data_IF_325643674603
#
_entry.id   IF_325643674603
#
_cell.length_a   1.000
_cell.length_b   1.000
_cell.length_c   1.000
_cell.angle_alpha   90.00
_cell.angle_beta   90.00
_cell.angle_gamma   90.00
#
_symmetry.space_group_name_H-M   'P 1'
#
loop_
_entity.id
_entity.type
_entity.pdbx_description
1 polymer ?
#
# COMPACT_ATOMS: atom_id res chain seq x y z
N UNK A 1 -32.85 12.58 -29.35
CA UNK A 1 -33.92 12.23 -28.53
C UNK A 1 -35.08 11.86 -29.48
N UNK A 2 -35.61 12.43 -30.36
CA UNK A 2 -36.99 12.10 -31.71
C UNK A 2 -36.34 11.22 -32.50
N UNK A 3 -34.95 11.33 -33.01
CA UNK A 3 -34.23 11.02 -34.30
C UNK A 3 -34.48 8.89 -33.48
N UNK A 4 -33.72 8.63 -32.29
CA UNK A 4 -33.47 7.55 -31.90
C UNK A 4 -35.17 6.66 -31.86
N UNK A 5 -36.23 7.60 -31.31
CA UNK A 5 -37.34 6.88 -31.08
C UNK A 5 -38.01 6.82 -32.41
N UNK A 6 -37.61 7.31 -33.28
CA UNK A 6 -38.38 6.67 -34.26
C UNK A 6 -37.65 5.57 -35.10
N UNK A 7 -35.85 5.60 -34.98
CA UNK A 7 -35.58 4.44 -35.18
C UNK A 7 -36.00 2.88 -34.52
N UNK A 8 -36.60 3.67 -33.06
CA UNK A 8 -36.72 2.55 -32.59
C UNK A 8 -38.26 1.55 -32.92
N UNK A 9 -38.72 2.67 -33.39
CA UNK A 9 -40.57 2.61 -34.04
C UNK A 9 -40.44 1.39 -34.80
N UNK A 10 -39.37 1.40 -35.98
CA UNK A 10 -39.21 0.49 -37.01
C UNK A 10 -39.40 -1.13 -37.33
N UNK A 11 -39.20 -1.34 -35.20
CA UNK A 11 -39.10 -2.90 -34.74
C UNK A 11 -37.83 -4.03 -35.44
N UNK A 12 -37.43 -3.17 -35.77
CA UNK A 12 -35.60 -4.00 -36.23
C UNK A 12 -34.82 -4.01 -35.01
N UNK A 13 -34.24 -5.30 -34.98
CA UNK A 13 -33.40 -5.72 -33.77
C UNK A 13 -32.06 -5.10 -34.16
N UNK A 14 -31.74 -4.27 -33.87
CA UNK A 14 -30.28 -3.41 -34.29
C UNK A 14 -29.12 -4.30 -33.07
N UNK A 15 -28.09 -4.55 -33.47
CA UNK A 15 -26.90 -5.55 -32.29
C UNK A 15 -25.52 -4.47 -32.86
N UNK A 16 -25.35 -3.78 -31.48
CA UNK A 16 -23.46 -2.82 -32.02
C UNK A 16 -22.71 -3.46 -30.63
N UNK A 17 -22.00 -3.54 -30.93
CA UNK A 17 -20.86 -3.36 -29.73
C UNK A 17 -20.31 -1.82 -29.37
N UNK A 18 -20.65 -1.60 -28.11
CA UNK A 18 -19.74 -0.63 -27.26
C UNK A 18 -18.50 -0.96 -26.38
N UNK A 19 -18.25 -0.14 -26.22
CA UNK A 19 -16.92 -0.12 -25.24
C UNK A 19 -17.26 0.63 -23.85
N UNK A 20 -18.61 0.86 -24.23
CA UNK A 20 -18.93 1.83 -22.54
C UNK A 20 -20.36 0.60 -22.50
N UNK A 21 -20.66 0.78 -21.18
CA UNK A 21 -21.97 0.10 -20.51
C UNK A 21 -23.14 1.01 -20.97
N UNK A 22 -24.40 0.17 -21.23
CA UNK A 22 -25.74 1.57 -21.68
C UNK A 22 -26.04 1.96 -20.00
N UNK A 23 -26.27 3.00 -20.38
CA UNK A 23 -26.72 4.61 -19.56
C UNK A 23 -27.88 3.69 -19.00
N UNK A 24 -27.93 3.67 -17.74
CA UNK A 24 -29.03 2.99 -16.63
C UNK A 24 -30.19 3.32 -17.36
N UNK A 25 -30.52 4.28 -17.55
CA UNK A 25 -31.83 5.16 -18.38
C UNK A 25 -32.60 4.04 -20.02
N UNK A 26 -31.54 3.71 -20.15
CA UNK A 26 -31.60 2.51 -20.96
C UNK A 26 -31.51 1.15 -21.22
N UNK A 27 -31.60 0.56 -19.66
CA UNK A 27 -31.62 -0.72 -19.44
C UNK A 27 -32.43 -1.72 -19.69
N UNK A 28 -33.19 -1.02 -19.48
CA UNK A 28 -34.91 -2.06 -19.76
C UNK A 28 -35.64 -2.11 -21.09
N UNK A 29 -34.77 -0.98 -22.48
CA UNK A 29 -34.44 -1.10 -23.74
C UNK A 29 -33.74 -1.95 -24.62
N UNK A 30 -32.15 -1.70 -24.09
CA UNK A 30 -30.87 -2.40 -24.26
C UNK A 30 -30.67 -3.15 -23.79
N UNK A 31 -30.65 -4.97 -24.56
CA UNK A 31 -29.99 -5.70 -24.00
C UNK A 31 -28.64 -6.09 -24.03
N UNK A 32 -28.02 -5.96 -22.92
CA UNK A 32 -27.00 -5.38 -22.79
C UNK A 32 -26.29 -7.14 -22.74
N UNK A 33 -24.85 -7.75 -23.80
CA UNK A 33 -24.56 -8.90 -22.98
C UNK A 33 -23.14 -8.36 -22.86
N UNK A 34 -22.51 -8.86 -22.07
CA UNK A 34 -20.58 -8.28 -21.58
C UNK A 34 -20.32 -9.35 -22.46
N UNK A 35 -19.51 -9.02 -23.26
CA UNK A 35 -18.40 -9.70 -23.91
C UNK A 35 -17.33 -9.83 -23.06
N UNK A 36 -16.44 -11.04 -22.67
CA UNK A 36 -15.48 -11.32 -21.97
C UNK A 36 -14.14 -10.65 -22.31
N UNK A 37 -13.94 -10.09 -21.64
CA UNK A 37 -12.44 -9.24 -22.24
C UNK A 37 -11.38 -10.16 -21.62
N UNK A 38 -10.97 -11.15 -23.06
CA UNK A 38 -9.82 -12.13 -23.16
C UNK A 38 -8.12 -11.67 -22.47
N UNK A 39 -8.05 -9.89 -22.00
CA UNK A 39 -6.62 -9.32 -21.68
C UNK A 39 -7.11 -8.71 -20.32
N UNK A 40 -7.94 -9.38 -19.85
CA UNK A 40 -8.12 -8.64 -18.39
C UNK A 40 -8.30 -7.14 -18.53
N UNK A 41 -7.59 -6.61 -17.66
CA UNK A 41 -7.63 -5.07 -17.22
C UNK A 41 -7.32 -4.08 -19.10
N UNK A 42 -6.54 -5.06 -19.94
CA UNK A 42 -5.96 -4.48 -20.65
C UNK A 42 -7.13 -4.29 -22.13
N UNK A 43 -6.84 -3.58 -22.84
CA UNK A 43 -7.57 -3.73 -23.99
C UNK A 43 -6.86 -4.97 -25.36
N UNK A 44 -7.11 -5.19 -26.35
CA UNK A 44 -6.56 -6.20 -27.42
C UNK A 44 -5.30 -5.21 -27.68
N UNK A 45 -5.75 -3.71 -28.14
CA UNK A 45 -4.67 -2.54 -28.56
C UNK A 45 -3.45 -2.87 -27.64
N UNK A 46 -3.79 -2.25 -26.24
CA UNK A 46 -2.72 -2.04 -25.62
C UNK A 46 -2.02 -3.17 -25.42
N UNK A 47 -2.88 -4.59 -24.85
CA UNK A 47 -1.74 -6.25 -24.97
C UNK A 47 -0.81 -5.74 -26.41
N UNK A 48 -0.97 -5.57 -27.52
CA UNK A 48 -0.07 -6.13 -28.38
C UNK A 48 0.89 -4.64 -28.51
N UNK A 49 0.80 -3.37 -27.73
CA UNK A 49 1.56 -2.77 -27.75
C UNK A 49 2.51 -3.18 -26.47
N UNK A 50 2.70 -3.84 -25.83
CA UNK A 50 3.01 -4.43 -24.58
C UNK A 50 2.85 -3.59 -23.34
N UNK A 51 1.54 -2.55 -23.69
CA UNK A 51 1.57 -1.70 -21.89
C UNK A 51 1.16 -2.95 -20.84
N UNK A 52 1.52 -2.27 -19.56
CA UNK A 52 1.88 -3.09 -18.18
C UNK A 52 -0.03 -2.88 -18.01
N UNK A 53 -0.14 -3.26 -17.23
CA UNK A 53 -1.59 -3.41 -16.61
C UNK A 53 -1.72 -2.01 -16.07
N UNK A 54 -0.79 -2.27 -15.22
CA UNK A 54 -0.68 -0.69 -14.39
C UNK A 54 -0.78 0.48 -15.11
N UNK A 55 -0.11 0.58 -16.11
CA UNK A 55 -0.12 1.28 -17.27
C UNK A 55 -1.54 2.03 -17.45
N UNK A 56 -2.26 1.29 -18.11
CA UNK A 56 -3.23 1.13 -18.94
C UNK A 56 -4.59 1.22 -17.46
N UNK A 57 -4.15 0.84 -16.13
CA UNK A 57 -5.04 1.13 -15.56
C UNK A 57 -5.57 2.54 -14.58
N UNK A 58 -3.61 3.31 -14.41
CA UNK A 58 -3.61 4.41 -14.37
C UNK A 58 -4.03 5.48 -15.51
N UNK A 59 -3.78 4.77 -16.70
CA UNK A 59 -4.81 5.93 -17.23
C UNK A 59 -6.11 6.08 -17.64
N UNK A 60 -6.87 4.78 -17.46
CA UNK A 60 -8.46 4.65 -17.25
C UNK A 60 -8.85 5.63 -16.19
N UNK A 61 -7.97 5.09 -14.82
CA UNK A 61 -8.33 5.57 -13.48
C UNK A 61 -8.00 7.21 -13.24
N UNK A 62 -6.84 7.82 -13.92
CA UNK A 62 -6.36 9.09 -13.69
C UNK A 62 -5.72 9.16 -12.08
N UNK A 63 -5.66 8.48 -11.76
CA UNK A 63 -4.88 7.99 -9.83
C UNK A 63 -3.39 6.99 -10.31
N UNK A 64 -2.60 7.34 -9.31
CA UNK A 64 -1.24 6.84 -9.21
C UNK A 64 -1.71 5.42 -9.03
N UNK A 65 -1.22 4.39 -10.16
CA UNK A 65 -0.58 2.90 -10.39
C UNK A 65 0.68 2.08 -10.59
N UNK A 66 0.95 1.69 -9.39
CA UNK A 66 2.01 1.11 -9.02
C UNK A 66 2.30 -0.73 -10.02
N UNK A 67 3.15 -0.68 -10.78
CA UNK A 67 3.81 -2.35 -11.43
C UNK A 67 4.57 -1.99 -10.47
N UNK A 68 4.72 -3.58 -9.16
CA UNK A 68 5.93 -3.20 -8.62
C UNK A 68 6.75 -4.59 -9.42
N UNK A 69 7.82 -4.27 -9.05
CA UNK A 69 9.17 -5.14 -9.61
C UNK A 69 9.50 -6.45 -8.35
N UNK A 70 8.74 -5.96 -7.14
CA UNK A 70 9.41 -6.20 -5.79
C UNK A 70 8.26 -7.59 -5.43
N UNK A 71 8.96 -8.53 -4.71
CA UNK A 71 8.08 -9.79 -4.20
C UNK A 71 8.37 -9.83 -2.64
N UNK A 72 7.25 -10.98 -2.28
CA UNK A 72 7.59 -11.22 -0.58
C UNK A 72 8.85 -11.02 0.06
N UNK A 73 9.79 -11.89 -0.90
CA UNK A 73 10.94 -11.84 -0.71
C UNK A 73 11.78 -10.84 -0.19
N UNK A 74 11.44 -9.95 -1.45
CA UNK A 74 11.85 -8.26 -0.94
C UNK A 74 12.06 -7.71 0.87
N UNK A 75 10.93 -8.29 1.55
CA UNK A 75 10.50 -7.85 2.84
C UNK A 75 11.21 -9.23 4.26
N UNK A 76 12.12 -8.32 4.94
CA UNK A 76 12.75 -9.47 5.87
C UNK A 76 11.47 -8.94 7.10
N UNK A 77 11.31 -10.06 7.97
CA UNK A 77 9.95 -10.19 8.98
C UNK A 77 9.22 -10.60 8.89
N UNK A 78 8.29 -9.72 9.30
CA UNK A 78 6.43 -9.41 8.90
C UNK A 78 6.08 -10.83 9.21
N UNK A 79 6.18 -12.12 9.63
CA UNK A 79 5.90 -13.65 9.64
C UNK A 79 4.60 -13.70 9.62
N UNK A 80 3.97 -13.19 10.76
CA UNK A 80 2.40 -13.04 10.78
C UNK A 80 1.45 -12.75 9.79
N UNK A 81 1.47 -11.62 9.00
CA UNK A 81 0.88 -10.87 8.21
C UNK A 81 1.73 -11.94 6.92
N UNK A 82 2.89 -12.51 6.35
CA UNK A 82 2.93 -13.72 5.76
C UNK A 82 1.87 -14.51 5.75
N UNK A 83 2.12 -15.00 6.83
CA UNK A 83 1.13 -16.27 7.18
C UNK A 83 -0.48 -16.13 6.81
N UNK A 84 -0.46 -15.09 7.28
CA UNK A 84 -2.07 -14.39 7.15
C UNK A 84 -2.47 -14.27 5.38
N UNK A 85 -1.39 -13.70 4.75
CA UNK A 85 -1.90 -13.60 3.67
C UNK A 85 -1.37 -15.16 2.38
N UNK A 86 -1.08 -15.81 2.90
CA UNK A 86 -0.82 -17.22 2.31
C UNK A 86 -2.66 -17.77 2.91
N UNK A 87 -2.62 -17.99 3.99
CA UNK A 87 -4.20 -18.42 4.52
C UNK A 87 -4.80 -17.68 3.81
N UNK A 88 -4.95 -16.23 3.41
CA UNK A 88 -5.85 -15.76 2.87
C UNK A 88 -5.89 -16.01 0.89
N UNK A 89 -4.86 -16.14 0.46
CA UNK A 89 -4.93 -16.77 -1.14
C UNK A 89 -5.37 -17.88 -1.58
N UNK A 90 -5.41 -18.68 -0.67
CA UNK A 90 -5.92 -20.29 -0.34
C UNK A 90 -7.53 -20.03 -0.12
N UNK A 91 -8.21 -19.28 0.81
CA UNK A 91 -9.13 -18.70 0.83
C UNK A 91 -10.24 -18.22 -0.24
N UNK A 92 -9.25 -17.27 -1.04
CA UNK A 92 -9.47 -16.66 -2.09
C UNK A 92 -9.73 -18.06 -3.69
N UNK A 93 -9.47 -18.72 -3.40
CA UNK A 93 -9.74 -19.60 -4.36
C UNK A 93 -10.82 -20.60 -4.24
N UNK A 94 -11.25 -20.91 -3.03
CA UNK A 94 -12.78 -20.79 -2.07
C UNK A 94 -13.50 -19.81 -2.22
N UNK A 95 -13.47 -18.52 -3.29
CA UNK A 95 -14.67 -17.84 -3.01
C UNK A 95 -14.53 -16.89 -2.12
N UNK A 96 -13.46 -17.03 -1.09
CA UNK A 96 -13.49 -16.11 0.29
C UNK A 96 -13.42 -14.86 -0.77
N UNK A 97 -14.04 -13.32 -0.06
CA UNK A 97 -13.26 -12.03 -0.26
C UNK A 97 -13.33 -11.05 0.67
N UNK A 98 -11.75 -11.05 0.76
CA UNK A 98 -11.47 -10.52 1.93
C UNK A 98 -12.05 -8.90 1.76
N UNK A 99 -12.03 -7.85 3.13
CA UNK A 99 -11.83 -6.38 2.97
C UNK A 99 -11.16 -5.81 3.08
N UNK A 100 -9.70 -6.12 3.62
CA UNK A 100 -8.52 -5.01 4.31
C UNK A 100 -7.85 -5.55 5.41
N UNK A 101 -6.80 -4.88 5.15
CA UNK A 101 -5.67 -4.85 5.98
C UNK A 101 -5.31 -3.69 6.66
N UNK A 102 -5.62 -3.48 8.19
CA UNK A 102 -4.74 -2.16 8.53
C UNK A 102 -3.70 -2.42 8.65
N UNK A 103 -2.52 -1.70 8.88
CA UNK A 103 -1.06 -1.17 8.93
C UNK A 103 -1.23 -0.24 9.86
N UNK A 104 -0.24 -0.11 10.94
CA UNK A 104 0.25 0.89 11.59
C UNK A 104 1.03 1.20 12.49
N UNK A 105 2.56 1.79 12.64
CA UNK A 105 3.30 1.71 13.04
C UNK A 105 4.29 2.61 12.68
N UNK A 106 5.63 2.34 13.01
CA UNK A 106 6.54 3.49 13.34
C UNK A 106 7.05 4.14 11.57
N UNK A 107 6.78 5.44 11.26
CA UNK A 107 7.36 5.23 10.15
C UNK A 107 8.57 5.20 9.65
N UNK A 108 8.63 4.75 8.51
CA UNK A 108 9.66 3.78 7.88
C UNK A 108 9.89 2.76 8.17
N UNK A 109 9.11 1.65 8.58
CA UNK A 109 9.03 0.41 8.91
C UNK A 109 8.53 -0.44 7.53
N UNK A 110 8.25 0.38 6.29
CA UNK A 110 7.65 -0.76 5.36
C UNK A 110 6.93 -1.10 5.04
N UNK A 111 5.54 -0.10 5.87
CA UNK A 111 4.56 -0.21 5.66
C UNK A 111 3.86 -0.35 4.46
N UNK A 112 3.99 0.88 3.67
CA UNK A 112 4.03 0.55 2.33
C UNK A 112 4.62 0.09 1.19
N UNK A 113 5.49 -0.81 1.40
CA UNK A 113 6.75 -1.27 0.92
C UNK A 113 5.61 -2.98 1.22
N UNK A 114 5.09 -3.23 1.73
CA UNK A 114 4.35 -4.40 1.96
C UNK A 114 3.29 -4.56 1.16
N UNK A 115 2.49 -4.08 0.95
CA UNK A 115 1.53 -4.27 -0.32
C UNK A 115 2.00 -4.09 -1.54
N UNK A 116 3.36 -3.18 -1.76
CA UNK A 116 3.98 -3.26 -3.34
C UNK A 116 4.64 -4.31 -3.11
N UNK A 117 5.11 -5.10 -2.58
CA UNK A 117 5.53 -6.39 -2.72
C UNK A 117 4.83 -7.56 -2.82
N UNK A 118 3.78 -7.18 -2.20
CA UNK A 118 2.41 -8.77 -2.52
C UNK A 118 2.04 -8.20 -3.75
N UNK A 119 1.52 -7.32 -4.17
CA UNK A 119 1.09 -6.48 -5.85
C UNK A 119 1.93 -7.61 -7.05
N UNK A 120 3.40 -7.20 -6.51
CA UNK A 120 4.27 -7.80 -7.95
C UNK A 120 4.26 -9.40 -7.46
N UNK A 121 4.55 -10.11 -6.57
CA UNK A 121 4.05 -11.40 -5.79
C UNK A 121 2.99 -11.60 -6.79
N UNK A 122 1.49 -11.38 -6.62
CA UNK A 122 0.29 -11.90 -7.09
C UNK A 122 0.41 -11.33 -8.59
N UNK A 123 1.13 -10.43 -8.98
CA UNK A 123 0.83 -9.78 -10.35
C UNK A 123 -0.52 -8.86 -11.04
N UNK A 124 -0.85 -8.55 -9.44
CA UNK A 124 -1.99 -7.49 -9.00
C UNK A 124 -1.74 -6.05 -9.35
N UNK A 125 -2.00 -5.42 -10.48
CA UNK A 125 -1.99 -4.12 -9.66
C UNK A 125 -2.08 -3.50 -8.91
N UNK A 126 -1.35 -2.10 -8.49
CA UNK A 126 -1.37 -1.93 -6.82
C UNK A 126 -1.98 -0.17 -6.93
N UNK A 127 -3.31 0.06 -6.97
CA UNK A 127 -4.16 1.37 -7.34
C UNK A 127 -3.55 2.40 -5.67
N UNK A 128 -3.07 3.21 -5.72
CA UNK A 128 -2.80 3.84 -4.56
C UNK A 128 -3.66 5.75 -4.94
N UNK A 129 -4.44 5.24 -3.60
CA UNK A 129 -5.06 6.19 -3.23
C UNK A 129 -4.44 6.99 -2.10
N UNK A 130 -4.07 8.63 -3.06
CA UNK A 130 -3.62 9.93 -1.99
C UNK A 130 -4.29 10.71 -2.33
N UNK A 131 -4.51 11.56 -0.69
CA UNK A 131 -5.42 12.55 -0.43
C UNK A 131 -5.01 13.83 -1.16
N UNK A 132 -3.79 14.28 -1.02
CA UNK A 132 -3.20 15.37 -1.88
C UNK A 132 -3.63 15.29 -3.56
N UNK A 133 -3.37 14.08 -4.07
CA UNK A 133 -3.47 13.80 -5.49
C UNK A 133 -5.45 13.87 -5.62
N UNK A 134 -6.29 12.98 -4.82
CA UNK A 134 -7.68 13.07 -4.78
C UNK A 134 -7.90 14.22 -4.72
N UNK A 135 -7.61 15.48 -4.37
CA UNK A 135 -7.57 17.30 -3.95
C UNK A 135 -7.62 17.49 -5.30
N UNK A 136 -6.25 17.24 -6.24
CA UNK A 136 -5.96 17.78 -7.33
C UNK A 136 -7.06 17.92 -8.34
N UNK A 137 -7.63 16.87 -7.84
CA UNK A 137 -9.07 16.88 -9.38
C UNK A 137 -10.09 18.06 -9.25
N UNK A 138 -10.24 18.94 -8.20
CA UNK A 138 -10.77 19.47 -8.53
C UNK A 138 -12.39 19.27 -8.00
N UNK A 139 -12.74 17.95 -7.55
CA UNK A 139 -14.20 17.03 -7.04
C UNK A 139 -13.85 16.05 -6.85
N UNK A 140 -12.77 15.71 -5.40
CA UNK A 140 -12.62 14.40 -5.29
C UNK A 140 -13.41 13.66 -4.72
N UNK A 141 -14.53 13.96 -4.36
CA UNK A 141 -15.71 12.56 -4.26
C UNK A 141 -15.90 12.30 -5.61
N UNK A 142 -16.35 12.97 -6.63
CA UNK A 142 -16.50 12.20 -7.69
C UNK A 142 -15.70 11.33 -8.07
N UNK A 143 -14.28 11.78 -8.04
CA UNK A 143 -12.82 11.45 -8.70
C UNK A 143 -12.96 9.63 -7.69
N UNK A 144 -13.39 9.63 -6.72
CA UNK A 144 -13.40 8.31 -5.79
C UNK A 144 -14.95 7.27 -6.48
N UNK A 145 -15.27 7.69 -6.96
CA UNK A 145 -16.87 7.41 -7.17
C UNK A 145 -16.12 6.91 -8.34
N UNK A 146 -15.95 7.33 -9.46
CA UNK A 146 -15.24 7.10 -10.35
C UNK A 146 -14.55 6.04 -10.70
N UNK A 147 -13.36 5.62 -9.81
CA UNK A 147 -12.57 5.05 -9.31
C UNK A 147 -13.14 3.81 -9.06
N UNK A 148 -13.97 3.85 -8.15
CA UNK A 148 -14.16 2.88 -7.32
C UNK A 148 -15.44 1.98 -8.62
N UNK A 149 -16.46 2.53 -8.85
CA UNK A 149 -17.21 2.13 -10.03
C UNK A 149 -16.52 1.68 -11.24
N UNK A 150 -15.37 1.97 -11.51
CA UNK A 150 -14.78 1.11 -12.71
C UNK A 150 -14.04 0.20 -12.41
N UNK A 151 -13.62 -0.16 -11.19
CA UNK A 151 -12.86 -1.48 -10.01
C UNK A 151 -14.15 -2.42 -10.06
N UNK A 152 -15.70 -1.78 -9.88
CA UNK A 152 -16.38 -2.70 -9.35
C UNK A 152 -16.90 -3.62 -11.06
N UNK A 153 -16.58 -2.63 -12.39
CA UNK A 153 -16.64 -3.35 -13.48
C UNK A 153 -15.76 -4.04 -13.91
N UNK A 154 -14.18 -4.27 -13.48
CA UNK A 154 -13.14 -5.42 -13.89
C UNK A 154 -13.68 -6.58 -12.87
N UNK A 155 -13.61 -7.68 -13.62
CA UNK A 155 -13.40 -8.51 -13.21
C UNK A 155 -11.97 -9.28 -12.72
N UNK A 156 -11.07 -8.60 -12.51
CA UNK A 156 -9.86 -8.85 -11.87
C UNK A 156 -8.98 -8.64 -10.95
N UNK A 157 -8.76 -8.93 -9.93
CA UNK A 157 -8.19 -8.86 -8.64
C UNK A 157 -7.27 -7.22 -8.62
N UNK A 158 -7.95 -6.79 -7.39
CA UNK A 158 -6.94 -5.48 -7.66
C UNK A 158 -6.34 -5.44 -5.90
N UNK A 159 -5.29 -4.75 -5.69
CA UNK A 159 -4.92 -4.05 -4.81
C UNK A 159 -4.68 -2.75 -4.46
N UNK A 160 -5.67 -2.46 -3.68
CA UNK A 160 -5.92 -1.02 -3.35
C UNK A 160 -5.11 -0.76 -2.11
N UNK A 161 -4.66 0.75 -2.02
CA UNK A 161 -3.58 1.20 -0.61
C UNK A 161 -4.13 2.31 -0.51
N UNK A 162 -4.69 2.34 0.46
CA UNK A 162 -4.69 3.65 1.12
C UNK A 162 -3.64 4.50 2.03
N UNK A 163 -2.56 4.73 1.70
CA UNK A 163 -1.22 5.09 2.54
C UNK A 163 -1.90 6.87 3.08
N UNK A 164 -0.95 6.56 4.56
CA UNK A 164 -1.53 7.55 5.17
C UNK A 164 -3.08 8.02 5.68
N UNK A 165 -3.95 6.73 5.92
CA UNK A 165 -4.96 7.35 6.24
C UNK A 165 -5.60 7.97 7.32
N UNK A 166 -4.56 8.49 8.20
CA UNK A 166 -4.82 9.26 9.29
C UNK A 166 -4.85 11.18 8.34
N UNK A 167 -4.42 11.06 6.98
CA UNK A 167 -4.52 12.19 6.68
C UNK A 167 -5.85 12.36 6.52
N UNK A 168 -6.49 11.17 5.86
CA UNK A 168 -7.68 11.88 5.38
C UNK A 168 -8.61 11.60 6.42
N UNK A 169 -8.46 10.93 7.05
CA UNK A 169 -9.62 10.31 8.37
C UNK A 169 -9.76 11.31 9.69
N UNK A 170 -8.36 12.07 9.63
CA UNK A 170 -8.34 12.91 10.88
C UNK A 170 -9.08 14.01 10.59
N UNK A 171 -9.68 14.05 9.21
CA UNK A 171 -10.91 15.81 9.34
C UNK A 171 -12.48 14.74 9.57
N UNK A 172 -12.96 15.06 10.33
CA UNK A 172 -13.87 14.11 10.47
C UNK A 172 -15.34 14.82 9.48
N UNK A 173 -14.75 15.93 9.30
CA UNK A 173 -16.17 16.78 8.58
C UNK A 173 -16.02 16.58 7.06
N UNK A 174 -14.26 16.04 6.82
CA UNK A 174 -14.36 16.22 5.21
C UNK A 174 -15.32 14.98 4.59
N UNK A 175 -16.43 15.77 3.99
CA UNK A 175 -17.30 14.62 3.15
C UNK A 175 -16.35 13.72 2.52
N UNK A 176 -15.11 14.01 1.71
CA UNK A 176 -14.73 12.68 1.06
C UNK A 176 -14.54 11.52 2.33
N UNK A 177 -14.27 11.85 3.39
CA UNK A 177 -13.86 10.59 4.61
C UNK A 177 -15.47 10.44 5.27
N UNK A 178 -16.06 10.80 5.04
CA UNK A 178 -17.48 10.03 4.79
C UNK A 178 -18.04 8.89 3.78
N UNK A 179 -17.55 9.97 2.51
CA UNK A 179 -17.82 8.71 1.78
C UNK A 179 -16.82 7.58 1.41
N UNK A 180 -15.78 7.66 1.63
CA UNK A 180 -14.25 6.41 1.53
C UNK A 180 -14.75 5.63 2.75
N UNK A 181 -15.24 5.93 4.03
CA UNK A 181 -15.79 5.38 5.12
C UNK A 181 -16.87 4.47 4.56
N UNK A 182 -17.63 4.99 3.78
CA UNK A 182 -18.83 4.00 3.72
C UNK A 182 -18.83 2.81 2.77
N UNK A 183 -18.17 3.67 1.49
CA UNK A 183 -17.11 1.96 0.83
C UNK A 183 -16.50 1.23 0.87
N UNK A 184 -15.58 1.69 2.48
CA UNK A 184 -14.97 0.43 3.12
C UNK A 184 -15.69 -0.48 3.56
N UNK A 185 -17.11 0.30 4.51
CA UNK A 185 -17.83 -0.21 5.48
C UNK A 185 -18.89 -1.88 4.44
N UNK A 186 -19.15 -1.09 3.02
CA UNK A 186 -19.66 -1.88 2.23
C UNK A 186 -19.31 -3.10 1.47
N UNK A 187 -17.87 -3.02 1.37
CA UNK A 187 -16.75 -4.27 0.84
C UNK A 187 -17.46 -5.55 1.34
N UNK A 188 -17.33 -6.23 0.18
CA UNK A 188 -17.90 -7.69 0.04
C UNK A 188 -19.38 -7.67 0.55
N UNK A 189 -20.29 -6.82 0.37
CA UNK A 189 -21.67 -6.83 0.42
C UNK A 189 -22.39 -6.99 -0.61
N UNK A 190 -23.10 -7.81 -1.41
CA UNK A 190 -23.50 -8.31 -2.28
C UNK A 190 -25.10 -6.89 -2.78
N UNK A 191 -25.45 -6.31 -1.87
CA UNK A 191 -26.64 -5.73 -1.35
C UNK A 191 -25.92 -3.79 -1.76
N UNK A 192 -24.46 -3.72 -1.63
CA UNK A 192 -23.78 -2.34 -1.77
C UNK A 192 -24.11 -1.74 -2.71
N UNK A 193 -23.56 -0.41 -2.92
CA UNK A 193 -23.75 0.24 -3.78
C UNK A 193 -22.92 -0.93 -5.32
N UNK A 194 -21.01 -1.38 -4.82
CA UNK A 194 -20.35 -1.80 -5.68
C UNK A 194 -20.15 -2.62 -5.07
N UNK A 195 -20.71 -4.19 -5.67
CA UNK A 195 -21.57 -5.42 -4.98
C UNK A 195 -20.17 -6.43 -6.13
N UNK A 196 -19.58 -5.77 -7.19
CA UNK A 196 -18.76 -6.78 -8.34
C UNK A 196 -17.25 -6.52 -7.64
N UNK A 197 -17.02 -5.36 -6.32
CA UNK A 197 -15.72 -5.30 -6.33
C UNK A 197 -14.92 -6.14 -5.66
N UNK A 198 -13.82 -6.27 -6.08
CA UNK A 198 -12.48 -7.81 -5.85
C UNK A 198 -11.51 -6.70 -5.56
N UNK A 199 -11.39 -6.33 -4.33
CA UNK A 199 -9.93 -5.57 -3.82
C UNK A 199 -9.78 -6.39 -2.73
N UNK A 200 -8.19 -6.13 -2.40
CA UNK A 200 -7.60 -6.49 -1.20
C UNK A 200 -7.24 -4.96 -0.83
N UNK A 201 -8.19 -4.16 0.26
CA UNK A 201 -7.56 -3.20 0.67
C UNK A 201 -6.30 -3.24 1.86
N UNK A 202 -5.42 -2.30 1.44
CA UNK A 202 -4.38 -2.22 2.27
C UNK A 202 -4.34 -0.74 2.85
N UNK A 203 -4.86 -0.16 4.29
CA UNK A 203 -4.82 1.12 4.99
C UNK A 203 -3.22 0.97 5.71
N UNK A 204 -2.90 2.28 5.44
CA UNK A 204 -1.89 2.57 6.07
C UNK A 204 -1.82 3.75 7.55
N UNK A 205 -1.47 4.15 8.71
CA UNK A 205 -1.12 4.23 9.01
C UNK A 205 0.00 5.25 10.07
N UNK A 206 0.61 6.49 10.44
CA UNK A 206 1.96 6.57 11.30
C UNK A 206 1.41 6.83 12.43
N UNK A 207 -0.40 7.88 12.55
CA UNK A 207 -0.24 8.28 13.59
C UNK A 207 -1.61 7.67 14.29
N UNK A 208 -2.24 7.20 15.37
CA UNK A 208 -3.57 6.95 15.42
C UNK A 208 -4.47 7.72 16.24
N UNK A 209 -3.80 8.24 16.98
CA UNK A 209 -4.06 9.43 17.95
C UNK A 209 -5.57 10.34 17.38
N UNK A 210 -5.36 10.85 15.86
CA UNK A 210 -6.26 11.55 15.46
C UNK A 210 -7.57 10.64 14.69
N UNK A 211 -7.13 9.30 14.04
CA UNK A 211 -8.28 8.12 13.89
C UNK A 211 -9.05 8.26 15.33
N UNK A 212 -8.37 7.82 16.07
CA UNK A 212 -9.09 7.35 17.47
C UNK A 212 -10.03 8.50 17.89
N UNK A 213 -9.49 9.35 18.14
CA UNK A 213 -9.93 11.00 18.22
C UNK A 213 -11.29 10.95 17.17
N UNK A 214 -11.03 11.24 16.16
CA UNK A 214 -12.10 11.67 15.23
C UNK A 214 -13.14 10.53 14.56
N UNK A 215 -12.56 9.56 14.40
CA UNK A 215 -13.35 8.56 13.74
C UNK A 215 -13.26 7.12 14.75
N UNK A 216 -13.45 6.64 15.86
CA UNK A 216 -13.30 5.76 16.58
C UNK A 216 -13.82 4.39 16.19
N UNK A 217 -14.71 4.56 15.24
CA UNK A 217 -15.48 3.26 14.92
C UNK A 217 -14.89 2.56 13.72
N UNK A 218 -13.69 3.80 13.12
CA UNK A 218 -12.30 2.99 11.89
C UNK A 218 -12.23 1.61 12.59
N UNK A 219 -12.28 1.27 14.03
CA UNK A 219 -11.20 0.17 14.08
C UNK A 219 -12.37 -1.00 14.87
N UNK A 220 -13.23 -0.68 14.55
CA UNK A 220 -14.62 -1.64 14.84
C UNK A 220 -14.49 -2.88 13.86
N UNK A 221 -14.58 -4.25 14.51
CA UNK A 221 -14.52 -5.06 13.49
C UNK A 221 -16.04 -5.33 12.58
N UNK A 222 -15.34 -5.26 11.18
CA UNK A 222 -16.26 -5.53 9.80
C UNK A 222 -15.31 -4.46 8.95
N UNK A 223 -14.39 -3.53 9.06
CA UNK A 223 -14.30 -2.66 7.86
C UNK A 223 -12.66 -3.54 7.56
N UNK A 224 -11.97 -4.12 8.29
CA UNK A 224 -10.73 -4.55 8.33
C UNK A 224 -11.08 -6.02 8.87
N UNK A 225 -10.05 -7.13 8.03
CA UNK A 225 -10.32 -8.25 8.31
C UNK A 225 -9.04 -8.61 10.17
N UNK A 226 -8.14 -7.84 9.64
CA UNK A 226 -6.32 -7.84 10.29
C UNK A 226 -6.20 -6.70 10.34
N UNK A 227 -5.63 -6.34 11.93
CA UNK A 227 -4.94 -4.88 12.11
C UNK A 227 -3.53 -5.81 12.36
N UNK A 228 -2.35 -4.80 11.77
CA UNK A 228 -1.07 -5.27 12.13
C UNK A 228 -0.24 -3.89 12.70
N UNK A 229 0.37 -4.21 13.89
CA UNK A 229 1.25 -3.34 14.00
C UNK A 229 3.03 -2.98 13.37
N UNK A 230 3.75 -2.56 12.69
CA UNK A 230 4.50 -3.07 12.32
C UNK A 230 5.39 -1.73 12.95
N UNK A 231 6.30 -2.46 14.25
CA UNK A 231 7.43 -2.37 15.20
C UNK A 231 8.35 -2.10 14.30
N UNK A 232 9.45 -1.33 14.79
CA UNK A 232 11.12 -1.24 14.94
C UNK A 232 11.33 -3.14 14.43
N UNK A 233 13.01 -3.34 13.73
CA UNK A 233 12.87 -4.83 13.65
C UNK A 233 13.81 -5.50 14.89
N UNK A 234 13.75 -6.49 15.65
CA UNK A 234 14.89 -6.70 16.06
C UNK A 234 16.12 -6.46 15.49
N UNK A 235 17.36 -6.94 16.47
CA UNK A 235 18.58 -7.10 16.13
C UNK A 235 18.98 -8.07 15.00
N UNK A 236 18.37 -9.40 15.12
CA UNK A 236 18.66 -10.35 13.75
C UNK A 236 17.79 -10.08 12.59
N UNK A 237 16.76 -8.85 12.52
CA UNK A 237 15.60 -8.53 11.51
C UNK A 237 16.62 -7.72 10.87
N UNK A 238 17.02 -6.54 12.11
CA UNK A 238 17.74 -5.67 10.91
C UNK A 238 18.88 -6.06 10.33
N UNK A 239 19.72 -6.69 11.17
CA UNK A 239 20.85 -7.40 10.59
C UNK A 239 20.68 -7.51 9.29
N UNK A 240 19.86 -8.42 9.12
CA UNK A 240 19.33 -9.27 7.29
C UNK A 240 19.05 -7.91 6.47
N UNK A 241 18.10 -7.08 7.24
CA UNK A 241 17.67 -5.70 6.52
C UNK A 241 19.11 -4.72 6.34
N UNK A 242 20.09 -4.65 6.72
CA UNK A 242 21.58 -4.55 6.78
C UNK A 242 22.35 -5.13 4.94
N UNK A 243 22.10 -6.82 5.41
CA UNK A 243 22.99 -7.56 4.43
C UNK A 243 22.32 -7.28 3.22
N UNK A 244 21.02 -6.92 3.14
CA UNK A 244 20.28 -6.81 1.85
C UNK A 244 20.75 -5.53 1.11
N UNK A 245 20.46 -4.12 2.09
CA UNK A 245 20.92 -3.04 1.74
C UNK A 245 22.43 -2.96 1.06
N UNK A 246 23.42 -3.47 1.90
CA UNK A 246 24.36 -3.64 1.53
C UNK A 246 25.22 -4.44 0.05
N UNK A 247 23.79 -5.46 -0.37
CA UNK A 247 24.22 -6.16 -1.62
C UNK A 247 23.69 -4.93 -2.47
N UNK A 248 22.62 -4.65 -2.10
CA UNK A 248 21.66 -3.65 -2.93
C UNK A 248 22.89 -2.93 -3.45
N UNK A 249 23.45 -1.78 -2.55
CA UNK A 249 24.20 -0.92 -2.79
C UNK A 249 25.87 -0.99 -3.41
N UNK A 250 26.07 -2.27 -3.63
CA UNK A 250 27.62 -3.03 -3.43
C UNK A 250 28.63 -2.26 -2.89
N UNK A 251 28.11 -2.10 -1.62
CA UNK A 251 29.27 -2.09 -0.34
C UNK A 251 30.25 -3.30 0.29
N UNK A 252 30.15 -4.38 -0.41
CA UNK A 252 30.90 -5.24 0.27
C UNK A 252 32.03 -5.31 0.71
N UNK A 253 32.50 -3.99 0.49
CA UNK A 253 33.88 -3.44 1.27
C UNK A 253 34.01 -3.30 2.75
N UNK A 254 32.40 -3.22 3.15
CA UNK A 254 32.38 -3.03 4.59
C UNK A 254 32.76 -3.96 5.41
N UNK A 255 32.48 -4.57 5.14
CA UNK A 255 32.86 -6.23 5.19
C UNK A 255 34.50 -6.47 5.60
N UNK A 256 35.32 -5.57 5.33
CA UNK A 256 36.84 -5.78 5.42
C UNK A 256 37.26 -4.70 6.10
N UNK A 257 35.91 -4.25 6.98
CA UNK A 257 36.39 -3.13 8.27
C UNK A 257 35.79 -3.30 9.36
N UNK A 258 35.12 -3.80 8.91
CA UNK A 258 33.94 -4.10 10.24
C UNK A 258 33.00 -5.15 10.62
N UNK A 259 32.61 -6.75 10.82
CA UNK A 259 31.57 -7.40 10.80
C UNK A 259 30.11 -6.57 11.06
N UNK A 260 28.80 -7.09 10.75
CA UNK A 260 27.47 -6.71 11.48
C UNK A 260 27.50 -6.22 12.94
N UNK A 261 27.58 -7.80 13.41
CA UNK A 261 27.71 -7.48 14.79
C UNK A 261 28.09 -6.13 15.35
N UNK A 262 29.78 -6.17 15.11
CA UNK A 262 30.33 -5.20 16.09
C UNK A 262 29.50 -3.59 15.39
N UNK A 263 28.69 -3.26 14.07
CA UNK A 263 28.42 -2.38 13.65
C UNK A 263 27.17 -2.21 13.96
N UNK A 264 26.34 -2.83 14.50
CA UNK A 264 24.75 -2.67 15.29
C UNK A 264 25.51 -2.48 16.97
N UNK A 265 26.17 -3.12 17.18
CA UNK A 265 26.83 -3.03 18.76
C UNK A 265 27.41 -1.38 18.98
N UNK A 266 28.10 -0.60 18.08
CA UNK A 266 28.45 0.73 17.66
C UNK A 266 27.49 1.40 17.74
N UNK A 267 25.94 1.27 16.57
CA UNK A 267 24.98 1.74 16.71
C UNK A 267 24.19 1.71 18.21
N UNK A 268 24.11 1.07 18.99
CA UNK A 268 23.17 0.49 19.99
C UNK A 268 23.90 1.37 21.22
N UNK A 269 25.35 1.67 21.18
CA UNK A 269 25.68 1.85 22.50
C UNK A 269 25.80 3.63 22.23
N UNK A 270 25.42 3.99 21.06
CA UNK A 270 24.89 5.56 21.15
C UNK A 270 23.36 5.92 21.20
N UNK A 271 22.74 4.74 20.68
CA UNK A 271 20.87 5.44 20.33
C UNK A 271 20.23 4.27 21.59
N UNK A 272 20.54 3.62 22.67
CA UNK A 272 20.15 2.81 23.10
C UNK A 272 19.47 3.11 24.45
N UNK A 273 19.93 4.35 24.78
CA UNK A 273 19.15 4.98 26.07
C UNK A 273 17.73 5.93 25.34
N UNK A 274 17.80 6.30 24.16
CA UNK A 274 16.99 6.79 23.19
C UNK A 274 16.00 6.00 22.84
N UNK A 275 16.31 4.73 22.93
CA UNK A 275 15.38 3.33 22.51
C UNK A 275 14.19 3.22 23.47
N UNK A 276 12.60 3.66 23.20
CA UNK A 276 11.73 3.32 24.31
C UNK A 276 11.68 1.92 24.42
N UNK A 277 12.50 1.22 23.50
CA UNK A 277 11.86 -0.61 23.70
C UNK A 277 13.22 -1.42 22.97
N UNK A 278 13.60 -1.85 24.46
CA UNK A 278 14.94 -2.66 25.09
C UNK A 278 15.15 -3.82 23.76
N UNK A 279 14.25 -4.54 23.11
CA UNK A 279 14.62 -5.71 22.42
C UNK A 279 14.19 -4.69 20.94
N UNK A 280 14.11 -3.91 20.60
CA UNK A 280 14.54 -3.93 19.01
C UNK A 280 15.30 -2.88 18.85
N UNK A 281 15.78 -2.86 17.56
CA UNK A 281 17.06 -2.40 17.12
C UNK A 281 16.66 -0.18 16.60
N UNK A 282 17.79 0.27 17.15
CA UNK A 282 17.68 1.68 17.12
C UNK A 282 16.77 2.06 15.68
N UNK A 283 17.12 1.91 14.90
CA UNK A 283 16.50 2.20 13.77
C UNK A 283 15.98 1.91 12.67
N UNK A 284 14.83 1.97 11.96
CA UNK A 284 13.85 1.50 11.12
C UNK A 284 14.77 1.17 9.80
N UNK A 285 13.80 0.50 9.22
CA UNK A 285 14.42 -0.06 7.79
C UNK A 285 14.86 0.68 6.78
N UNK A 286 13.71 1.80 6.84
CA UNK A 286 14.43 3.37 6.22
C UNK A 286 15.39 3.96 6.30
N UNK A 287 15.93 3.89 7.58
CA UNK A 287 17.46 4.69 7.69
C UNK A 287 18.00 3.73 7.63
N UNK A 288 18.38 2.54 8.03
CA UNK A 288 19.08 1.60 7.66
C UNK A 288 19.69 1.43 6.05
N UNK A 289 18.84 1.72 5.35
CA UNK A 289 18.46 1.92 3.60
C UNK A 289 19.49 3.23 3.70
N UNK A 290 19.16 4.38 4.67
CA UNK A 290 19.78 5.56 4.07
C UNK A 290 20.95 5.91 4.43
N UNK A 291 21.14 5.08 5.95
CA UNK A 291 22.67 4.76 6.33
C UNK A 291 23.60 3.94 5.50
N UNK A 292 22.87 2.50 4.96
CA UNK A 292 23.93 2.48 3.79
C UNK A 292 24.13 2.67 2.74
N UNK A 293 23.51 3.71 2.34
CA UNK A 293 23.44 4.61 1.41
C UNK A 293 24.36 6.04 1.30
N UNK A 294 24.59 6.50 2.45
CA UNK A 294 25.41 7.51 3.30
C UNK A 294 26.75 7.06 2.94
N UNK A 295 27.18 5.71 3.52
CA UNK A 295 28.17 4.80 3.79
C UNK A 295 28.51 4.10 1.96
N UNK A 296 28.18 4.22 1.18
CA UNK A 296 28.26 3.95 -0.24
C UNK A 296 28.27 5.37 -1.00
N UNK A 297 28.17 6.81 -0.85
CA UNK A 297 28.42 7.75 -1.43
C UNK A 297 29.80 8.10 -0.38
N UNK A 298 29.97 7.86 0.68
CA UNK A 298 31.52 7.86 1.67
C UNK A 298 32.28 7.44 0.53
N UNK A 299 32.06 6.04 0.56
CA UNK A 299 32.98 5.30 0.05
C UNK A 299 33.56 5.83 -1.54
N UNK A 300 32.53 6.12 -2.25
CA UNK A 300 32.83 7.05 -3.35
C UNK A 300 33.69 8.19 -3.44
N UNK A 301 33.09 8.74 -2.88
CA UNK A 301 34.12 10.15 -2.57
C UNK A 301 35.14 10.06 -2.42
N UNK A 302 35.30 9.40 -1.50
CA UNK A 302 37.03 9.21 -0.69
C UNK A 302 37.62 7.80 -1.73
N UNK A 303 36.96 7.02 -2.16
CA UNK A 303 37.51 6.07 -3.32
C UNK A 303 38.03 5.05 -2.18
N UNK A 304 37.45 5.06 -0.97
CA UNK A 304 37.74 3.58 -0.18
C UNK A 304 37.49 4.40 1.14
N UNK A 305 36.67 3.64 1.93
CA UNK A 305 35.52 3.40 3.18
C UNK A 305 36.78 3.12 4.34
N UNK A 306 36.89 4.41 5.32
CA UNK A 306 37.40 3.94 6.52
C UNK A 306 36.38 3.87 8.02
N UNK A 307 37.01 2.95 8.88
CA UNK A 307 36.66 2.73 10.51
C UNK A 307 35.85 4.46 10.55
N UNK A 308 37.07 5.38 10.39
CA UNK A 308 36.45 6.72 10.89
C UNK A 308 35.39 7.04 10.28
N UNK A 309 35.37 6.91 8.55
CA UNK A 309 33.82 7.25 8.15
C UNK A 309 32.66 6.58 8.84
N UNK A 310 32.61 5.67 9.19
CA UNK A 310 32.01 4.16 9.80
C UNK A 310 31.25 5.38 11.14
N UNK A 311 32.06 5.21 11.88
CA UNK A 311 31.69 6.43 13.40
C UNK A 311 31.36 7.77 12.95
N UNK A 312 32.11 8.40 12.10
CA UNK A 312 31.29 9.62 11.98
C UNK A 312 30.25 9.87 10.93
N UNK A 313 29.54 8.76 10.46
CA UNK A 313 28.34 8.21 9.61
C UNK A 313 27.59 7.83 10.47
N UNK A 314 27.77 7.01 11.79
CA UNK A 314 26.76 6.74 13.01
C UNK A 314 26.82 8.20 13.92
N UNK A 315 27.73 8.81 13.92
CA UNK A 315 27.06 9.96 15.13
C UNK A 315 26.48 11.02 14.48
N UNK A 316 26.68 11.27 12.90
CA UNK A 316 26.00 11.97 12.40
C UNK A 316 24.69 11.82 11.78
N UNK A 317 24.03 10.15 12.12
CA UNK A 317 22.99 9.50 11.61
C UNK A 317 22.15 9.53 13.24
N UNK A 318 21.61 10.43 12.82
CA UNK A 318 20.47 10.52 13.93
C UNK A 318 19.05 10.07 13.72
N UNK A 319 18.74 8.94 14.58
CA UNK A 319 17.28 8.10 14.48
C UNK A 319 16.10 8.83 14.77
N UNK A 320 15.18 8.52 14.66
CA UNK A 320 13.69 8.92 14.64
C UNK A 320 13.65 8.69 16.11
N UNK A 321 14.04 7.54 16.83
CA UNK A 321 13.91 7.30 18.06
C UNK A 321 14.17 8.41 19.02
N UNK A 322 15.14 9.15 18.49
CA UNK A 322 15.83 10.19 19.14
C UNK A 322 15.42 11.56 18.72
N UNK A 323 15.04 11.72 17.54
CA UNK A 323 14.32 13.38 16.99
C UNK A 323 12.69 13.07 17.44
N UNK A 324 12.13 12.34 17.38
CA UNK A 324 10.51 12.03 17.67
C UNK A 324 9.98 10.60 18.94
N UNK A 325 10.64 10.97 20.06
CA UNK A 325 10.80 9.75 20.92
C UNK A 325 8.91 10.20 21.46
N UNK A 326 8.36 11.42 21.78
CA UNK A 326 7.25 11.68 22.18
C UNK A 326 6.36 10.58 21.39
N UNK A 327 6.76 11.12 20.27
CA UNK A 327 5.61 10.30 18.91
C UNK A 327 5.67 9.45 18.56
N UNK A 328 7.08 8.64 18.76
CA UNK A 328 6.85 6.59 18.75
C UNK A 328 6.51 6.55 20.07
N UNK A 329 6.42 6.97 21.28
CA UNK A 329 5.92 6.74 22.52
C UNK A 329 4.45 6.53 22.90
N UNK A 330 3.71 7.85 22.17
CA UNK A 330 2.65 7.10 21.79
C UNK A 330 1.42 6.13 20.60
N UNK A 331 2.44 6.00 19.55
CA UNK A 331 1.87 5.06 18.66
C UNK A 331 2.63 3.92 19.27
N UNK A 332 3.20 3.02 20.07
CA UNK A 332 3.91 2.46 20.38
C UNK A 332 2.95 2.06 21.78
N UNK A 333 2.23 2.90 22.62
CA UNK A 333 1.30 2.52 23.67
C UNK A 333 -0.21 2.14 23.29
N UNK A 334 -0.34 2.28 22.01
CA UNK A 334 -1.43 1.62 20.92
C UNK A 334 -1.38 0.39 20.65
N UNK A 335 -0.27 0.05 20.66
CA UNK A 335 -0.21 -1.26 20.19
C UNK A 335 -0.62 -2.41 20.65
N UNK A 336 -1.06 -2.83 21.51
CA UNK A 336 -2.08 -3.73 22.19
C UNK A 336 -3.38 -3.76 21.59
N UNK A 337 -3.91 -3.05 20.25
CA UNK A 337 -5.30 -3.64 19.70
C UNK A 337 -4.48 -4.07 18.44
N UNK A 338 -3.74 -4.18 18.38
CA UNK A 338 -2.94 -5.02 16.77
C UNK A 338 -2.22 -6.30 17.10
N UNK A 339 -2.14 -7.06 16.24
CA UNK A 339 -0.76 -8.02 16.08
C UNK A 339 0.34 -7.35 15.89
N UNK A 340 1.08 -7.44 16.46
CA UNK A 340 2.64 -7.11 16.16
C UNK A 340 3.52 -7.62 15.10
N UNK A 341 4.23 -7.17 14.47
CA UNK A 341 5.22 -7.68 13.25
C UNK A 341 6.45 -6.51 13.38
#
# INVERSE_FOLDING_TARGET
MEEIRYFLRKKENYTFISPYECPKEFSDIILTIKLPNFYGILTSQEAKLGTTKAQALQEKLGISVIDSPFTMADIEGADELKKYIKELQIAETQGYKSKGIFLVGIPGTGKTFFPTCLAGELKRPLVMLNLEQLKETGSPINKINEVFEFLNNEDEPVILLIDEIEKMVGNADDPLTGRLMTILSSLGDKGSEYPNLNLLVFATANNLESILKNQPAFLRRGRFDELFFVNLPDLNSAKKVFEMYIKKYDLNSLYKITDLDELLAEIEAIYRDDNPQANKFCYTPSEIQSFVKKLKFTAIANEALTKDDIKNTIAKFIPLIKTSKEGIAKIIAQKELFIEI
#
